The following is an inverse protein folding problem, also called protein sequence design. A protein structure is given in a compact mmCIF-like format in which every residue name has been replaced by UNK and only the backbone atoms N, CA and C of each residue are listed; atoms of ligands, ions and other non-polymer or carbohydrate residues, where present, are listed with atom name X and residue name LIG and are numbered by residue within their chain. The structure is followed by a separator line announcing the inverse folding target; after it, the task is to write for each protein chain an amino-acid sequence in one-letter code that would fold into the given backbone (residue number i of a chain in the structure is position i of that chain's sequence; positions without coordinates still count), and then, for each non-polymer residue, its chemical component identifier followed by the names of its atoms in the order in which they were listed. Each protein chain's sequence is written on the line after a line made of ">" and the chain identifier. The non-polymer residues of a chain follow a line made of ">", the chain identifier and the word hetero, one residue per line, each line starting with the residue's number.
data_IF_348034856837
#
_entry.id   IF_348034856837
#
_cell.length_a   1.000
_cell.length_b   1.000
_cell.length_c   1.000
_cell.angle_alpha   90.00
_cell.angle_beta   90.00
_cell.angle_gamma   90.00
#
_symmetry.space_group_name_H-M   'P 1'
#
loop_
_entity.id
_entity.type
_entity.pdbx_description
1 polymer ?
#
# COMPACT_ATOMS: atom_id res chain seq x y z
N UNK A 1 -12.49 8.47 -9.81
CA UNK A 1 -11.06 8.73 -9.12
C UNK A 1 -10.61 7.74 -7.86
N UNK A 2 -10.27 7.38 -7.69
CA UNK A 2 -9.37 6.18 -6.96
C UNK A 2 -8.84 7.26 -5.56
N UNK A 3 -8.89 6.35 -4.62
CA UNK A 3 -8.67 7.00 -3.30
C UNK A 3 -7.63 5.80 -2.49
N UNK A 4 -6.43 6.68 -2.58
CA UNK A 4 -5.30 6.07 -2.24
C UNK A 4 -4.66 6.64 -0.72
N UNK A 5 -4.58 6.04 0.23
CA UNK A 5 -3.93 6.04 1.64
C UNK A 5 -3.07 5.76 2.24
N UNK A 6 -1.91 6.61 2.60
CA UNK A 6 -0.39 6.11 3.37
C UNK A 6 -1.02 6.36 4.60
N UNK A 7 -0.25 4.77 4.75
CA UNK A 7 -0.50 4.71 6.98
C UNK A 7 1.13 4.18 6.95
N UNK A 8 1.07 3.23 7.77
CA UNK A 8 2.55 2.73 7.83
C UNK A 8 2.94 3.45 9.23
N UNK A 9 4.43 3.01 9.69
CA UNK A 9 5.10 4.02 10.82
C UNK A 9 6.28 4.61 9.99
N UNK A 10 6.98 4.85 8.67
CA UNK A 10 8.12 4.93 8.10
C UNK A 10 7.70 5.55 6.76
N UNK A 11 8.71 6.73 6.40
CA UNK A 11 8.74 7.00 4.83
C UNK A 11 7.49 7.57 4.08
N UNK A 12 6.44 8.30 5.29
CA UNK A 12 5.22 8.74 4.75
C UNK A 12 5.19 9.66 2.84
N UNK A 13 6.02 11.23 3.89
CA UNK A 13 5.94 12.02 2.98
C UNK A 13 7.31 11.20 1.53
N UNK A 14 8.11 10.93 1.72
CA UNK A 14 8.70 9.94 0.04
C UNK A 14 7.63 9.09 0.00
N UNK A 15 6.98 8.20 0.39
CA UNK A 15 5.84 7.60 -0.70
C UNK A 15 4.70 8.43 -1.38
N UNK A 16 4.23 9.31 -0.57
CA UNK A 16 3.69 10.14 -1.17
C UNK A 16 3.73 10.75 -2.40
N UNK A 17 5.25 11.74 -2.31
CA UNK A 17 5.95 11.89 -3.60
C UNK A 17 6.41 10.91 -4.70
N UNK A 18 6.35 9.71 -4.47
CA UNK A 18 7.17 9.15 -5.53
C UNK A 18 5.40 8.59 -5.99
N UNK A 19 4.28 8.09 -4.99
CA UNK A 19 3.51 7.88 -5.60
C UNK A 19 2.58 9.12 -6.53
N UNK A 20 2.57 10.43 -6.40
CA UNK A 20 2.46 11.38 -7.24
C UNK A 20 3.00 11.49 -8.60
N UNK A 21 4.22 11.33 -8.65
CA UNK A 21 5.29 11.15 -9.37
C UNK A 21 4.52 10.28 -10.15
N UNK A 22 4.73 9.21 -9.97
CA UNK A 22 4.34 7.68 -10.79
C UNK A 22 2.91 7.90 -11.43
N UNK A 23 2.31 8.52 -10.78
CA UNK A 23 0.43 8.15 -11.08
C UNK A 23 0.57 9.51 -12.64
N UNK A 24 1.25 10.35 -12.14
CA UNK A 24 1.08 11.89 -13.15
C UNK A 24 -0.61 12.56 -13.23
N UNK A 25 -0.83 12.08 -14.59
CA UNK A 25 -1.97 13.17 -14.52
C UNK A 25 -3.60 12.48 -14.51
N UNK A 26 -3.26 10.87 -13.88
CA UNK A 26 -4.26 9.81 -13.49
C UNK A 26 -5.57 11.05 -12.26
N UNK A 27 -6.67 10.52 -12.22
CA UNK A 27 -7.15 10.85 -11.26
C UNK A 27 -7.16 10.19 -10.09
N UNK A 28 -6.21 10.38 -9.13
CA UNK A 28 -5.87 9.49 -8.20
C UNK A 28 -5.96 10.61 -6.97
N UNK A 29 -6.58 10.35 -5.78
CA UNK A 29 -6.26 10.86 -4.50
C UNK A 29 -5.13 10.27 -3.84
N UNK A 30 -4.53 11.01 -3.01
CA UNK A 30 -3.46 10.10 -2.40
C UNK A 30 -3.37 11.74 -0.76
N UNK A 31 -3.98 10.59 -0.25
CA UNK A 31 -3.51 11.50 1.42
C UNK A 31 -2.87 10.41 2.57
N UNK A 32 -2.02 11.21 2.97
CA UNK A 32 -1.38 10.55 4.33
C UNK A 32 -2.26 10.72 5.52
N UNK A 33 -2.11 9.69 6.38
CA UNK A 33 -3.08 9.14 7.21
C UNK A 33 -2.27 8.72 8.59
N UNK A 34 -2.47 9.12 9.86
CA UNK A 34 -1.86 8.34 10.39
C UNK A 34 -2.51 6.20 10.55
N UNK A 35 -2.10 5.80 11.22
CA UNK A 35 -2.00 3.77 10.91
C UNK A 35 -3.29 3.70 11.13
N UNK A 36 -4.19 4.14 12.28
CA UNK A 36 -5.20 4.25 12.44
C UNK A 36 -6.16 4.47 11.42
N UNK A 37 -6.11 5.95 11.26
CA UNK A 37 -7.08 6.58 10.17
C UNK A 37 -7.03 5.85 9.06
N UNK A 38 -5.88 5.55 8.86
CA UNK A 38 -5.84 4.97 6.93
C UNK A 38 -6.71 3.75 6.89
N UNK A 39 -5.75 2.55 7.70
CA UNK A 39 -6.98 1.65 7.95
C UNK A 39 -8.11 1.43 8.64
N UNK A 40 -8.60 2.54 8.87
CA UNK A 40 -10.20 2.86 9.25
C UNK A 40 -10.89 3.70 7.91
N UNK A 41 -10.34 4.05 7.41
CA UNK A 41 -10.55 4.76 5.92
C UNK A 41 -11.20 3.41 5.05
N UNK A 42 -10.13 2.85 4.89
CA UNK A 42 -10.64 1.43 3.31
C UNK A 42 -11.90 0.69 4.58
N UNK A 43 -11.50 0.08 5.72
CA UNK A 43 -12.75 -0.68 6.79
C UNK A 43 -14.08 0.02 6.19
N UNK A 44 -13.99 1.41 6.20
CA UNK A 44 -14.89 2.36 6.07
C UNK A 44 -16.14 2.85 4.89
N UNK A 45 -14.43 1.97 3.38
CA UNK A 45 -14.98 2.85 2.92
C UNK A 45 -14.97 3.54 1.50
N UNK A 46 -13.91 4.67 3.07
CA UNK A 46 -13.63 5.94 2.23
C UNK A 46 -12.58 6.24 1.18
N UNK A 47 -11.41 5.10 1.03
CA UNK A 47 -10.14 4.90 0.18
C UNK A 47 -10.33 3.48 -0.01
N UNK A 48 -9.88 3.21 -1.41
CA UNK A 48 -9.86 2.31 -2.04
C UNK A 48 -8.50 1.25 -1.90
N UNK A 49 -7.32 1.88 -1.47
CA UNK A 49 -6.24 1.42 -1.32
C UNK A 49 -5.21 1.92 0.06
N UNK A 50 -4.68 0.96 0.85
CA UNK A 50 -3.54 1.32 1.74
C UNK A 50 -2.47 1.01 1.05
N UNK A 51 -1.53 2.02 1.47
CA UNK A 51 0.15 1.79 1.06
C UNK A 51 1.02 2.04 2.64
N UNK A 52 1.54 1.29 3.08
CA UNK A 52 2.27 1.04 4.17
C UNK A 52 3.68 0.81 4.41
N UNK A 53 4.76 1.92 4.75
CA UNK A 53 6.13 1.11 5.03
C UNK A 53 6.47 1.04 6.46
N UNK A 54 7.74 0.06 6.75
CA UNK A 54 8.26 -0.20 8.14
C UNK A 54 9.78 -0.88 7.56
N UNK A 55 10.49 -1.44 8.68
CA UNK A 55 11.77 -2.08 8.44
C UNK A 55 11.06 -3.48 7.96
N UNK A 56 10.45 -4.17 8.43
CA UNK A 56 9.93 -5.50 8.22
C UNK A 56 9.30 -5.70 6.63
N UNK A 57 8.20 -4.79 6.19
CA UNK A 57 6.81 -4.78 5.64
C UNK A 57 6.05 -5.41 5.98
N UNK A 58 5.88 -5.65 7.50
CA UNK A 58 4.95 -6.32 8.02
C UNK A 58 4.25 -5.43 9.21
N UNK A 59 4.84 -5.65 10.24
CA UNK A 59 5.04 -5.36 11.85
C UNK A 59 4.38 -3.40 11.18
N UNK A 60 5.04 -2.75 11.31
CA UNK A 60 4.79 -1.23 11.48
C UNK A 60 4.16 -0.71 9.78
N UNK A 61 4.16 -1.52 8.59
CA UNK A 61 3.49 -1.15 7.79
C UNK A 61 1.99 -1.41 7.45
N UNK A 62 1.45 -2.83 8.35
CA UNK A 62 -0.02 -3.14 8.51
C UNK A 62 -0.31 -3.71 9.73
N UNK A 63 0.01 -3.42 10.78
CA UNK A 63 0.04 -3.86 11.69
C UNK A 63 -1.38 -3.72 12.33
N UNK A 64 -2.03 -1.99 11.87
CA UNK A 64 -3.69 -1.42 11.76
C UNK A 64 -4.57 -2.08 11.05
N UNK A 65 -4.04 -2.16 9.55
CA UNK A 65 -4.83 -2.38 8.43
C UNK A 65 -5.02 -4.06 8.61
N UNK A 66 -4.07 -5.08 9.16
CA UNK A 66 -4.15 -6.37 9.68
C UNK A 66 -5.38 -6.35 10.92
N UNK A 67 -5.16 -5.30 11.36
CA UNK A 67 -5.88 -6.17 13.04
C UNK A 67 -7.96 -5.77 12.36
N UNK A 68 -7.49 -4.71 11.34
CA UNK A 68 -8.92 -4.06 11.20
C UNK A 68 -10.01 -4.87 10.05
N UNK A 69 -8.76 -4.83 8.89
CA UNK A 69 -9.50 -5.41 7.41
C UNK A 69 -9.46 -7.31 7.28
N UNK A 70 -8.51 -7.44 8.44
CA UNK A 70 -7.94 -8.94 8.36
C UNK A 70 -6.67 -9.14 7.59
N UNK A 71 -6.00 -10.63 7.85
CA UNK A 71 -5.23 -10.79 6.58
C UNK A 71 -5.65 -11.28 5.16
N UNK A 72 -6.80 -11.54 5.19
CA UNK A 72 -7.33 -12.12 3.65
C UNK A 72 -7.33 -10.53 2.85
N UNK A 73 -7.17 -9.37 3.35
CA UNK A 73 -7.66 -8.05 2.46
C UNK A 73 -5.51 -6.96 2.62
N UNK A 74 -4.76 -7.56 3.30
CA UNK A 74 -4.10 -7.40 3.77
C UNK A 74 -2.70 -8.32 2.61
N UNK A 75 -1.85 -7.88 2.77
CA UNK A 75 -0.34 -8.55 2.05
C UNK A 75 1.44 -7.43 1.78
N UNK A 76 1.96 -8.77 2.72
CA UNK A 76 3.37 -7.72 2.39
C UNK A 76 3.73 -7.90 1.03
N UNK A 77 4.27 -7.26 0.12
CA UNK A 77 4.37 -7.20 -1.32
C UNK A 77 6.22 -7.69 -1.19
N UNK A 78 7.11 -6.91 -0.33
CA UNK A 78 8.23 -7.10 -0.08
C UNK A 78 8.54 -6.92 1.62
N UNK A 79 9.58 -7.58 2.04
CA UNK A 79 10.05 -8.31 3.33
C UNK A 79 11.73 -8.26 2.81
N UNK A 80 12.21 -8.11 4.66
CA UNK A 80 14.14 -8.23 4.11
C UNK A 80 14.35 -9.20 3.41
N UNK A 81 13.90 -10.29 3.24
CA UNK A 81 14.40 -11.88 2.77
C UNK A 81 13.31 -12.15 1.34
N UNK A 82 12.08 -11.55 1.27
CA UNK A 82 11.51 -11.96 0.04
C UNK A 82 10.43 -10.42 -0.79
N UNK A 83 11.20 -10.57 -1.54
CA UNK A 83 10.48 -9.29 -3.04
C UNK A 83 9.66 -10.30 -4.01
N UNK A 84 8.24 -9.91 -3.77
CA UNK A 84 7.01 -10.60 -4.76
C UNK A 84 7.68 -10.33 -5.65
N UNK A 85 7.11 -10.95 -6.88
CA UNK A 85 7.50 -10.45 -8.54
C UNK A 85 6.02 -9.72 -8.59
N UNK A 86 6.44 -9.19 -9.78
CA UNK A 86 5.55 -8.29 -10.36
C UNK A 86 4.28 -9.36 -10.68
N UNK A 87 4.06 -10.49 -11.21
CA UNK A 87 3.22 -11.18 -11.02
C UNK A 87 2.48 -12.03 -10.33
N UNK A 88 2.92 -12.17 -9.03
CA UNK A 88 2.41 -12.29 -7.26
C UNK A 88 1.91 -10.97 -7.15
N UNK A 89 1.99 -9.60 -7.34
CA UNK A 89 1.77 -8.47 -6.79
C UNK A 89 0.32 -8.34 -7.34
N UNK A 90 0.32 -8.89 -8.95
CA UNK A 90 -0.92 -8.70 -9.72
C UNK A 90 -1.80 -9.34 -9.24
N UNK A 91 -1.56 -10.61 -8.56
CA UNK A 91 -1.98 -11.92 -8.72
C UNK A 91 -2.84 -11.29 -7.25
N UNK A 92 -2.02 -11.01 -6.11
CA UNK A 92 -3.02 -10.28 -4.65
C UNK A 92 -3.63 -9.13 -5.45
N UNK A 93 -3.46 -8.12 -5.87
CA UNK A 93 -4.57 -6.90 -6.42
C UNK A 93 -5.86 -7.60 -7.14
N UNK A 94 -5.61 -7.93 -8.42
CA UNK A 94 -6.64 -8.77 -9.42
C UNK A 94 -7.49 -10.01 -8.69
N UNK A 95 -6.69 -10.90 -8.28
CA UNK A 95 -7.60 -11.96 -7.93
C UNK A 95 -8.24 -12.47 -6.62
N UNK A 96 -6.75 -12.05 -5.72
CA UNK A 96 -7.41 -12.51 -4.10
C UNK A 96 -7.50 -11.15 -3.23
N UNK A 97 -7.94 -10.16 -3.97
CA UNK A 97 -8.62 -8.76 -3.47
C UNK A 97 -7.96 -8.11 -2.33
N UNK A 98 -6.86 -8.05 -2.49
CA UNK A 98 -5.98 -7.80 -1.75
C UNK A 98 -6.39 -5.93 -2.08
N UNK A 99 -6.23 -5.23 -0.55
CA UNK A 99 -6.48 -3.89 -0.63
C UNK A 99 -5.67 -3.06 0.49
N UNK A 100 -4.88 -3.65 1.41
CA UNK A 100 -3.80 -3.05 2.11
C UNK A 100 -2.12 -3.55 1.53
N UNK A 101 -1.35 -2.89 1.34
CA UNK A 101 0.20 -3.26 1.03
C UNK A 101 0.98 -2.91 1.96
N UNK A 102 1.64 -3.67 2.11
CA UNK A 102 2.78 -3.67 3.06
C UNK A 102 4.46 -3.69 2.39
N UNK A 103 5.19 -3.17 2.83
CA UNK A 103 6.75 -3.38 2.38
C UNK A 103 8.06 -2.40 3.44
N UNK A 104 8.87 -2.80 2.96
CA UNK A 104 10.14 -2.59 3.45
C UNK A 104 10.53 -1.61 2.88
N UNK A 105 10.94 0.31 3.52
CA UNK A 105 11.30 1.54 2.78
C UNK A 105 12.26 1.19 1.65
N UNK A 106 13.38 0.47 1.85
CA UNK A 106 14.46 0.35 0.97
C UNK A 106 14.07 -0.25 -0.52
N UNK A 107 12.75 -0.70 -0.55
CA UNK A 107 11.70 -1.47 -1.35
C UNK A 107 10.88 -0.34 -2.33
N UNK A 108 11.21 0.74 -2.06
CA UNK A 108 9.78 1.51 -2.44
C UNK A 108 10.49 1.75 -3.86
N UNK A 109 11.41 1.84 -4.23
CA UNK A 109 11.22 2.12 -5.65
C UNK A 109 11.17 0.78 -6.46
N UNK A 110 11.23 -0.03 -6.28
CA UNK A 110 10.50 -1.30 -7.11
C UNK A 110 9.27 -1.77 -6.72
N UNK A 111 8.61 -1.57 -5.43
CA UNK A 111 7.60 -1.74 -5.53
C UNK A 111 6.33 -0.75 -5.42
N UNK A 112 6.26 0.66 -5.33
CA UNK A 112 5.57 1.67 -5.97
C UNK A 112 5.25 1.43 -7.36
N UNK A 113 6.37 1.00 -8.31
CA UNK A 113 6.18 1.36 -9.40
C UNK A 113 4.95 0.41 -10.18
N UNK A 114 5.46 -1.04 -9.40
CA UNK A 114 4.30 -2.38 -9.83
C UNK A 114 2.53 -1.78 -9.23
N UNK A 115 2.79 -1.49 -8.07
CA UNK A 115 1.50 -1.18 -7.05
C UNK A 115 0.96 -0.02 -8.19
N UNK A 116 1.36 1.32 -8.24
CA UNK A 116 0.28 2.04 -9.18
C UNK A 116 -0.07 1.38 -10.68
N UNK A 117 0.73 0.99 -11.50
CA UNK A 117 0.54 0.14 -12.49
C UNK A 117 -0.78 -0.64 -12.46
N UNK A 118 -1.04 -1.69 -11.54
CA UNK A 118 -1.91 -2.42 -11.27
C UNK A 118 -3.43 -1.73 -10.21
N UNK A 119 -2.79 -0.78 -9.64
CA UNK A 119 -3.92 -0.16 -8.71
C UNK A 119 -4.39 1.27 -9.56
N UNK A 120 -3.67 1.83 -10.26
CA UNK A 120 -4.28 3.21 -11.20
C UNK A 120 -4.30 2.57 -12.69
N UNK A 121 -5.79 1.90 -13.28
CA UNK A 121 -6.27 1.64 -14.47
C UNK A 121 -5.64 2.65 -15.43
#
# INVERSE_FOLDING_TARGET
>A
MIKIVIGGQMGKDEINADLKKLIGDNDVEVTIKNDLDAAMAIQNGEADYYIGACETGAGGALAMATALLGSDKTVTVASPSKVLSEEQIADEINNKGKVAFGFTINTKDTVLPILVKYLVK
#
